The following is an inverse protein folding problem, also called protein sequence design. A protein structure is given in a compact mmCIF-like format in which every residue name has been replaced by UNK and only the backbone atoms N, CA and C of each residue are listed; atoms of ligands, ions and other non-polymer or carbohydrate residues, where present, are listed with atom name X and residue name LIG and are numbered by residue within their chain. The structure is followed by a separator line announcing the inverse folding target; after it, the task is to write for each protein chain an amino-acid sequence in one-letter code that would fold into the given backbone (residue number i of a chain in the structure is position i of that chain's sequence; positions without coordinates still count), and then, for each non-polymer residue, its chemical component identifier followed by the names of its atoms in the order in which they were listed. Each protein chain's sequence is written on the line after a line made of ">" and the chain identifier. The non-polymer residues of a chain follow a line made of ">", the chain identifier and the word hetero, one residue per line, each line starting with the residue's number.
data_IF_434102088661
#
_entry.id   IF_434102088661
#
_cell.length_a   1.000
_cell.length_b   1.000
_cell.length_c   1.000
_cell.angle_alpha   90.00
_cell.angle_beta   90.00
_cell.angle_gamma   90.00
#
_symmetry.space_group_name_H-M   'P 1'
#
loop_
_entity.id
_entity.type
_entity.pdbx_description
1 polymer ?
#
# COMPACT_ATOMS: atom_id res chain seq x y z
N UNK A 1 -0.65 11.77 -25.11
CA UNK A 1 0.10 11.35 -24.63
C UNK A 1 -0.01 10.53 -22.87
N UNK A 2 0.01 9.07 -22.30
CA UNK A 2 -0.43 8.93 -21.72
C UNK A 2 1.10 8.35 -20.62
N UNK A 3 0.98 9.21 -19.40
CA UNK A 3 2.16 9.50 -18.48
C UNK A 3 1.33 8.24 -17.21
N UNK A 4 2.59 6.78 -16.69
CA UNK A 4 1.73 6.30 -15.96
C UNK A 4 3.18 6.58 -14.76
N UNK A 5 2.53 6.91 -13.26
CA UNK A 5 3.31 6.79 -12.62
C UNK A 5 3.39 5.73 -11.91
N UNK A 6 4.77 5.38 -11.26
CA UNK A 6 5.52 4.46 -10.53
C UNK A 6 4.66 4.20 -9.38
N UNK A 7 4.49 2.64 -8.86
CA UNK A 7 3.60 2.77 -7.43
C UNK A 7 4.44 3.52 -6.08
N UNK A 8 5.48 3.73 -6.02
CA UNK A 8 5.58 4.86 -5.10
C UNK A 8 5.53 6.12 -5.38
N UNK A 9 5.07 6.59 -6.86
CA UNK A 9 4.75 7.87 -7.25
C UNK A 9 3.53 8.28 -6.86
N UNK A 10 2.63 6.60 -7.31
CA UNK A 10 0.81 6.67 -6.94
C UNK A 10 1.05 6.94 -4.99
N UNK A 11 1.61 6.44 -5.02
CA UNK A 11 1.37 6.30 -2.84
C UNK A 11 1.61 8.10 -2.15
N UNK A 12 3.10 8.30 -3.58
CA UNK A 12 3.18 9.54 -2.48
C UNK A 12 1.94 10.66 -2.81
N UNK A 13 1.54 10.48 -3.77
CA UNK A 13 0.80 11.40 -4.63
C UNK A 13 -1.01 11.24 -4.10
N UNK A 14 -0.94 9.97 -3.35
CA UNK A 14 -2.62 10.08 -2.60
C UNK A 14 -3.09 10.42 -1.81
N UNK A 15 -3.96 11.08 -2.13
CA UNK A 15 -5.09 11.98 -0.79
C UNK A 15 -4.60 10.91 0.27
N UNK A 16 -5.23 9.83 0.12
CA UNK A 16 -5.37 8.70 1.45
C UNK A 16 -4.47 7.63 1.08
N UNK A 17 -4.64 7.37 2.13
CA UNK A 17 -3.59 5.88 2.32
C UNK A 17 -3.43 5.27 3.52
N UNK A 18 -3.03 3.77 3.52
CA UNK A 18 -3.18 3.28 4.78
C UNK A 18 -1.69 2.83 4.43
N UNK A 19 -0.76 3.19 6.04
CA UNK A 19 0.54 2.28 5.99
C UNK A 19 0.81 1.61 6.91
N UNK A 20 1.67 0.43 6.53
CA UNK A 20 1.96 -0.64 7.58
C UNK A 20 0.76 -1.77 6.91
N UNK A 21 1.49 -2.58 7.27
CA UNK A 21 0.93 -4.05 7.18
C UNK A 21 -0.72 -4.51 7.51
N UNK A 22 -0.52 -4.11 8.69
CA UNK A 22 -2.01 -4.81 9.49
C UNK A 22 -3.00 -3.19 8.98
N UNK A 23 -2.53 -1.86 8.73
CA UNK A 23 -3.81 -0.80 8.56
C UNK A 23 -4.30 -1.18 6.83
N UNK A 24 -2.93 -1.76 5.94
CA UNK A 24 -3.52 -2.37 4.49
C UNK A 24 -4.71 -3.04 4.62
N UNK A 25 -4.14 -4.58 5.22
CA UNK A 25 -4.90 -5.39 4.94
C UNK A 25 -6.52 -5.11 6.09
N UNK A 26 -6.70 -4.12 6.67
CA UNK A 26 -7.69 -3.71 6.86
C UNK A 26 -8.58 -3.07 5.60
N UNK A 27 -7.53 -2.31 5.55
CA UNK A 27 -8.36 -1.55 3.87
C UNK A 27 -8.43 -2.09 2.82
N UNK A 28 -7.86 -3.08 2.19
CA UNK A 28 -8.09 -4.41 1.51
C UNK A 28 -9.55 -4.86 2.04
N UNK A 29 -9.52 -5.26 3.15
CA UNK A 29 -11.13 -6.37 3.57
C UNK A 29 -12.09 -5.15 3.39
N UNK A 30 -11.89 -3.74 3.56
CA UNK A 30 -13.38 -3.05 3.73
C UNK A 30 -13.27 -2.64 2.17
N UNK A 31 -12.64 -3.04 1.37
CA UNK A 31 -12.24 -2.19 -0.32
C UNK A 31 -12.16 -0.62 -0.22
N UNK A 32 -11.63 -0.60 0.44
CA UNK A 32 -11.06 0.93 0.37
C UNK A 32 -9.95 0.67 -0.73
N UNK A 33 -9.01 -0.39 -0.44
CA UNK A 33 -7.58 -0.17 -1.53
C UNK A 33 -7.71 -0.12 -2.90
N UNK A 34 -7.07 0.52 -3.44
CA UNK A 34 -7.29 0.56 -5.30
C UNK A 34 -5.85 0.06 -5.60
N UNK A 35 -4.65 0.35 -4.54
CA UNK A 35 -3.38 -0.23 -4.96
C UNK A 35 -2.67 -0.76 -3.44
N UNK A 36 -2.15 -2.07 -3.99
CA UNK A 36 -1.70 -2.49 -2.46
C UNK A 36 0.40 -2.24 -3.14
N UNK A 37 1.59 -1.62 -1.93
CA UNK A 37 2.33 -2.19 -2.39
C UNK A 37 3.15 -2.65 -1.26
N UNK A 38 3.85 -4.19 -1.56
CA UNK A 38 4.85 -4.51 -0.25
C UNK A 38 6.12 -4.38 -0.57
N UNK A 39 7.24 -4.00 0.25
CA UNK A 39 8.61 -3.91 0.73
C UNK A 39 9.39 -5.19 0.33
N UNK A 40 10.11 -5.18 -0.72
CA UNK A 40 10.77 -6.63 -1.03
C UNK A 40 11.70 -7.27 -0.05
N UNK A 41 12.43 -6.45 0.86
CA UNK A 41 12.88 -6.78 1.48
C UNK A 41 12.23 -6.46 3.25
N UNK A 42 10.96 -6.23 3.34
CA UNK A 42 10.33 -6.88 4.64
C UNK A 42 10.00 -8.53 4.61
N UNK A 43 9.84 -8.31 6.18
CA UNK A 43 9.48 -10.48 6.50
C UNK A 43 8.54 -10.49 5.78
N UNK A 44 8.52 -11.87 5.20
CA UNK A 44 7.32 -12.68 4.51
C UNK A 44 6.62 -12.93 5.58
N UNK A 45 6.66 -13.08 6.61
CA UNK A 45 5.72 -13.16 7.84
C UNK A 45 4.66 -12.01 7.39
N UNK A 46 5.46 -10.73 7.72
CA UNK A 46 4.58 -9.27 8.02
C UNK A 46 3.95 -9.40 6.21
N UNK A 47 4.19 -9.11 4.92
CA UNK A 47 3.87 -8.96 4.21
C UNK A 47 2.72 -9.92 3.48
N UNK A 48 2.99 -11.06 3.59
CA UNK A 48 1.82 -12.45 3.23
C UNK A 48 0.16 -12.45 3.72
N UNK A 49 0.30 -12.24 4.73
CA UNK A 49 -1.13 -11.92 5.37
C UNK A 49 -1.48 -10.24 3.83
N UNK A 50 -1.07 -9.33 3.56
CA UNK A 50 -1.07 -8.24 2.63
C UNK A 50 -1.33 -8.89 1.29
N UNK A 51 -0.48 -9.99 0.83
CA UNK A 51 -0.76 -9.94 -0.52
C UNK A 51 -1.71 -10.97 -0.74
N UNK A 52 -1.79 -12.10 0.63
CA UNK A 52 -2.59 -12.98 0.86
C UNK A 52 -4.56 -12.18 0.28
N UNK A 53 -4.66 -11.20 1.01
CA UNK A 53 -5.46 -10.10 1.52
C UNK A 53 -6.06 -9.52 0.15
N UNK A 54 -5.01 -8.83 -0.46
CA UNK A 54 -4.98 -8.43 -1.68
C UNK A 54 -5.30 -9.68 -3.29
N UNK A 55 -4.78 -10.53 -3.13
CA UNK A 55 -5.49 -11.66 -3.70
C UNK A 55 -6.64 -11.89 -3.84
N UNK A 56 -6.96 -11.92 -2.95
CA UNK A 56 -8.59 -12.68 -2.72
C UNK A 56 -9.33 -11.57 -3.07
N UNK A 57 -9.08 -10.21 -2.50
CA UNK A 57 -10.19 -9.13 -3.11
C UNK A 57 -10.16 -8.64 -4.42
N UNK A 58 -8.63 -9.50 -5.29
CA UNK A 58 -8.47 -9.05 -6.69
C UNK A 58 -8.02 -7.72 -6.74
N UNK A 59 -7.14 -7.20 -5.53
CA UNK A 59 -6.83 -5.70 -5.44
C UNK A 59 -5.20 -5.54 -6.45
N UNK A 60 -5.14 -4.54 -7.02
CA UNK A 60 -3.29 -4.55 -7.67
C UNK A 60 -2.46 -4.65 -6.75
N UNK A 61 -1.68 -5.71 -6.82
CA UNK A 61 -0.64 -5.59 -5.77
C UNK A 61 0.90 -4.91 -6.46
N UNK A 62 1.66 -4.29 -5.93
CA UNK A 62 2.87 -4.19 -6.53
C UNK A 62 3.82 -4.24 -5.41
N UNK A 63 5.59 -4.46 -5.69
CA UNK A 63 6.39 -4.50 -4.74
C UNK A 63 7.08 -3.22 -5.31
N UNK A 64 8.24 -2.95 -4.17
CA UNK A 64 9.05 -1.96 -4.28
C UNK A 64 10.18 -2.54 -3.37
N UNK A 65 11.30 -2.20 -4.06
CA UNK A 65 12.63 -2.69 -3.41
C UNK A 65 12.73 -2.09 -1.73
N UNK A 66 12.41 -1.59 -0.95
CA UNK A 66 12.92 -1.65 0.04
C UNK A 66 11.81 -0.94 1.08
N UNK A 67 11.52 -1.11 2.43
CA UNK A 67 10.73 -0.65 3.27
C UNK A 67 11.17 0.73 3.10
N UNK A 68 12.23 1.43 3.47
CA UNK A 68 13.22 2.40 4.06
C UNK A 68 12.19 3.41 2.58
N UNK A 69 12.02 3.59 0.91
CA UNK A 69 11.64 4.10 -0.02
C UNK A 69 10.40 3.51 0.41
N UNK A 70 9.70 3.04 0.50
CA UNK A 70 8.09 3.09 1.03
C UNK A 70 7.93 4.12 2.04
N UNK A 71 8.59 3.92 2.78
CA UNK A 71 8.61 5.06 4.23
C UNK A 71 8.38 6.22 4.10
N UNK A 72 9.04 6.25 2.94
CA UNK A 72 9.57 7.77 2.31
C UNK A 72 8.32 8.20 1.56
N UNK A 73 8.17 7.21 0.50
CA UNK A 73 6.94 7.51 -0.17
C UNK A 73 5.90 8.15 0.64
N UNK A 74 5.42 7.02 1.84
CA UNK A 74 4.14 7.62 2.83
C UNK A 74 5.10 8.39 3.70
N UNK A 75 5.79 9.41 3.48
CA UNK A 75 6.23 10.93 4.49
C UNK A 75 6.27 10.24 5.94
N UNK A 76 6.49 8.95 5.90
CA UNK A 76 6.92 8.73 7.77
C UNK A 76 8.39 8.48 7.67
N UNK A 77 9.02 8.45 8.75
CA UNK A 77 9.99 8.86 9.25
C UNK A 77 10.97 7.58 9.52
N UNK A 78 10.01 6.30 9.54
CA UNK A 78 10.41 4.83 9.53
C UNK A 78 9.70 4.26 7.88
N UNK A 79 10.40 2.90 7.97
CA UNK A 79 10.00 1.78 6.68
C UNK A 79 8.67 1.83 7.19
N UNK A 80 8.49 0.92 5.73
CA UNK A 80 6.87 0.31 5.99
C UNK A 80 6.85 -0.89 5.13
N UNK A 81 6.56 -1.83 5.82
CA UNK A 81 6.51 -3.30 4.98
C UNK A 81 5.38 -3.17 3.78
N UNK A 82 4.49 -2.64 3.95
CA UNK A 82 3.25 -2.21 3.10
C UNK A 82 2.74 -1.10 3.54
N UNK A 83 2.14 -0.39 2.24
CA UNK A 83 0.98 0.25 2.13
C UNK A 83 -0.01 0.07 1.01
N UNK A 84 -0.92 1.18 1.00
CA UNK A 84 -1.89 1.32 0.08
C UNK A 84 -2.61 2.74 -0.24
N UNK A 85 -2.76 2.51 -1.49
CA UNK A 85 -3.70 3.79 -2.27
C UNK A 85 -4.80 3.57 -1.87
N UNK A 86 -5.57 4.41 -0.98
CA UNK A 86 -7.30 4.50 -0.88
C UNK A 86 -8.00 5.18 -1.72
N UNK A 87 -9.27 4.91 -2.35
CA UNK A 87 -9.98 4.92 -2.79
C UNK A 87 -10.83 5.92 -2.56
N UNK A 88 -11.62 6.48 -3.04
CA UNK A 88 -12.80 7.40 -2.83
C UNK A 88 -14.06 6.80 -1.60
N UNK A 89 -14.10 5.64 -1.72
CA UNK A 89 -14.79 4.80 -0.64
C UNK A 89 -14.80 4.39 0.98
N UNK A 90 -13.15 5.07 1.07
CA UNK A 90 -12.79 5.32 2.16
C UNK A 90 -13.37 6.33 2.88
N UNK A 91 -14.46 6.41 4.03
CA UNK A 91 -14.57 7.37 4.52
C UNK A 91 -13.42 8.77 5.20
N UNK A 92 -13.97 9.62 5.52
CA UNK A 92 -13.10 10.62 5.64
C UNK A 92 -12.56 10.57 6.93
N UNK A 93 -12.98 9.86 7.89
CA UNK A 93 -12.78 9.73 9.18
C UNK A 93 -11.81 8.41 9.58
N UNK A 94 -11.61 7.42 8.57
CA UNK A 94 -11.27 6.09 8.20
C UNK A 94 -9.72 6.19 8.88
#
# INVERSE_FOLDING_TARGET
>A
MTVSLSPLEQIRAAEARAVGASQTVKAVRKGWALLVLVARDADRKVTEPVVRAAQERGVLLAEVDSMRELGRACGIAVGAAAAAVLGPATPADA
#
